data_IF_872012510293
#
_entry.id   IF_872012510293
#
_cell.length_a   1.000
_cell.length_b   1.000
_cell.length_c   1.000
_cell.angle_alpha   90.00
_cell.angle_beta   90.00
_cell.angle_gamma   90.00
#
_symmetry.space_group_name_H-M   'P 1'
#
loop_
_entity.id
_entity.type
_entity.pdbx_description
1 polymer ?
#
# COMPACT_ATOMS: atom_id res chain seq x y z
N UNK A 1 -48.41 -8.76 -3.63
CA UNK A 1 -47.65 -9.47 -3.01
C UNK A 1 -45.90 -9.63 -4.44
N UNK A 2 -45.06 -8.57 -3.88
CA UNK A 2 -44.24 -9.57 -2.93
C UNK A 2 -43.45 -9.60 -4.12
N UNK A 3 -41.94 -9.67 -4.30
CA UNK A 3 -40.88 -8.62 -2.84
C UNK A 3 -39.72 -8.32 -4.28
N UNK A 4 -38.34 -8.17 -4.03
CA UNK A 4 -37.32 -7.78 -4.14
C UNK A 4 -36.49 -7.38 -5.62
N UNK A 5 -36.50 -5.85 -5.78
CA UNK A 5 -35.63 -5.25 -6.41
C UNK A 5 -34.78 -4.25 -5.83
N UNK A 6 -33.71 -4.52 -4.76
CA UNK A 6 -33.15 -3.74 -4.48
C UNK A 6 -31.94 -2.91 -5.08
N UNK A 7 -32.08 -2.32 -5.92
CA UNK A 7 -30.84 -1.34 -6.45
C UNK A 7 -30.26 -0.28 -5.70
N UNK A 8 -29.13 -0.92 -4.57
CA UNK A 8 -28.49 0.04 -3.83
C UNK A 8 -27.64 0.86 -4.67
N UNK A 9 -27.44 2.32 -5.34
CA UNK A 9 -27.52 3.33 -5.64
C UNK A 9 -26.04 3.11 -5.03
N UNK A 10 -24.64 2.42 -5.16
CA UNK A 10 -23.24 3.36 -4.50
C UNK A 10 -23.22 4.53 -5.15
N UNK A 11 -22.69 5.50 -3.86
CA UNK A 11 -22.84 6.70 -3.61
C UNK A 11 -21.21 6.92 -3.83
N UNK A 12 -21.05 6.96 -5.37
CA UNK A 12 -19.21 7.46 -5.89
C UNK A 12 -19.60 9.06 -5.05
N UNK A 13 -18.63 9.13 -4.18
CA UNK A 13 -18.63 10.86 -3.39
C UNK A 13 -17.00 11.16 -4.69
N UNK A 14 -17.58 12.17 -5.47
CA UNK A 14 -17.06 13.06 -6.01
C UNK A 14 -16.57 14.21 -5.52
N UNK A 15 -15.53 14.96 -4.43
CA UNK A 15 -16.07 16.88 -4.27
C UNK A 15 -15.62 17.05 -5.54
N UNK A 16 -16.34 17.98 -6.19
CA UNK A 16 -16.02 19.30 -6.76
C UNK A 16 -15.96 20.29 -5.85
N UNK A 17 -15.39 21.09 -6.40
CA UNK A 17 -15.49 22.71 -6.21
C UNK A 17 -14.01 23.24 -5.46
N UNK A 18 -13.65 23.90 -5.38
CA UNK A 18 -12.73 24.93 -4.49
C UNK A 18 -13.22 26.59 -3.99
N UNK A 19 -13.23 26.81 -2.81
CA UNK A 19 -13.30 27.95 -2.64
C UNK A 19 -11.78 28.71 -1.92
N UNK A 20 -11.37 29.54 -2.67
CA UNK A 20 -10.76 30.53 -2.37
C UNK A 20 -10.90 31.70 -1.30
N UNK A 21 -10.64 31.48 0.13
CA UNK A 21 -10.76 32.52 1.08
C UNK A 21 -9.64 32.26 2.38
N UNK A 22 -8.69 33.39 2.81
CA UNK A 22 -7.18 33.15 3.19
C UNK A 22 -7.16 33.57 4.82
N UNK A 23 -6.80 32.99 5.50
CA UNK A 23 -5.82 32.75 6.31
C UNK A 23 -5.52 32.07 7.63
N UNK A 24 -4.49 31.25 7.61
CA UNK A 24 -4.20 30.07 8.35
C UNK A 24 -4.87 29.18 7.81
N UNK A 25 -4.92 28.68 6.77
CA UNK A 25 -5.12 27.16 6.18
C UNK A 25 -4.35 25.69 6.63
N UNK A 26 -4.07 25.34 7.68
CA UNK A 26 -3.96 24.41 7.95
C UNK A 26 -4.31 23.44 7.27
N UNK A 27 -4.34 22.78 6.12
CA UNK A 27 -5.01 22.13 5.66
C UNK A 27 -4.26 20.45 6.01
N UNK A 28 -5.02 19.80 7.06
CA UNK A 28 -4.29 18.20 7.61
C UNK A 28 -5.31 17.26 6.72
N UNK A 29 -4.51 17.40 5.21
CA UNK A 29 -4.62 16.14 4.65
C UNK A 29 -4.52 14.68 5.18
N UNK A 30 -5.58 13.94 5.04
CA UNK A 30 -5.70 12.65 5.70
C UNK A 30 -4.21 12.07 5.53
N UNK A 31 -3.42 11.10 5.88
CA UNK A 31 -2.57 10.28 5.76
C UNK A 31 -2.47 8.98 5.05
N UNK A 32 -2.18 9.39 3.78
CA UNK A 32 -1.60 8.63 2.80
C UNK A 32 -0.81 7.48 2.86
N UNK A 33 -1.38 6.02 3.44
CA UNK A 33 -0.37 4.61 3.49
C UNK A 33 -0.50 4.17 2.62
N UNK A 34 -0.15 4.70 1.25
CA UNK A 34 0.37 3.69 0.50
C UNK A 34 1.73 3.46 -0.23
N UNK A 35 1.64 2.01 -0.72
CA UNK A 35 3.09 1.43 -0.90
C UNK A 35 3.15 2.21 -2.97
N UNK A 36 4.44 2.22 -3.09
CA UNK A 36 5.41 2.47 -4.59
C UNK A 36 6.16 1.59 -4.93
N UNK A 37 6.49 1.80 -6.10
CA UNK A 37 7.83 1.19 -6.14
C UNK A 37 8.92 1.48 -5.95
N UNK A 38 9.85 0.80 -5.68
CA UNK A 38 11.25 0.67 -5.11
C UNK A 38 10.97 0.92 -2.91
N UNK A 39 9.74 0.76 -3.21
CA UNK A 39 9.50 0.92 -1.06
C UNK A 39 10.21 -0.40 -0.75
N UNK A 40 11.40 -0.30 0.36
CA UNK A 40 11.61 -1.91 1.11
C UNK A 40 10.09 -2.02 1.85
N UNK A 41 10.12 -3.09 1.37
CA UNK A 41 9.14 -4.22 2.95
C UNK A 41 10.02 -4.95 3.82
N UNK A 42 9.15 -5.34 4.55
CA UNK A 42 9.29 -6.57 5.28
C UNK A 42 8.54 -7.32 5.20
N UNK A 43 9.22 -8.76 5.31
CA UNK A 43 8.26 -10.56 4.88
C UNK A 43 7.63 -10.54 6.15
N UNK A 44 6.55 -11.29 5.90
CA UNK A 44 5.92 -12.00 7.02
C UNK A 44 6.03 -12.95 7.16
N UNK A 45 6.05 -13.95 5.90
CA UNK A 45 5.82 -15.27 5.86
C UNK A 45 6.77 -16.35 6.53
N UNK A 46 6.17 -17.21 6.93
CA UNK A 46 7.30 -18.35 7.09
C UNK A 46 8.01 -19.40 6.27
N UNK A 47 8.01 -18.47 5.12
CA UNK A 47 9.53 -18.91 3.72
C UNK A 47 10.77 -18.78 4.16
N UNK A 48 11.75 -19.64 3.55
CA UNK A 48 13.21 -19.57 3.71
C UNK A 48 13.31 -18.35 2.84
N UNK A 49 12.91 -17.97 1.91
CA UNK A 49 13.58 -17.27 1.23
C UNK A 49 13.64 -15.64 2.00
N UNK A 50 12.47 -15.47 2.65
CA UNK A 50 12.24 -14.12 3.09
C UNK A 50 13.13 -14.38 4.44
N UNK A 51 13.37 -15.75 5.20
CA UNK A 51 14.53 -15.33 6.47
C UNK A 51 15.64 -15.06 5.84
N UNK A 52 16.07 -15.60 5.22
CA UNK A 52 17.54 -15.72 4.09
C UNK A 52 17.40 -14.29 3.37
N UNK A 53 16.69 -13.36 3.03
CA UNK A 53 16.90 -12.27 2.52
C UNK A 53 17.33 -11.20 3.80
N UNK A 54 16.55 -11.45 5.26
CA UNK A 54 16.80 -10.74 6.29
C UNK A 54 17.91 -11.04 7.01
N UNK A 55 18.57 -12.37 7.22
CA UNK A 55 20.25 -12.37 7.30
C UNK A 55 20.93 -12.32 6.50
N UNK A 56 20.91 -12.30 5.03
CA UNK A 56 21.76 -11.20 3.81
C UNK A 56 21.37 -9.56 4.33
N UNK A 57 20.71 -8.89 5.12
CA UNK A 57 20.72 -7.26 5.13
C UNK A 57 20.03 -6.94 3.86
N UNK A 58 19.36 -7.80 3.06
CA UNK A 58 18.72 -7.13 1.99
C UNK A 58 17.19 -7.30 1.78
N UNK A 59 16.38 -6.26 2.09
CA UNK A 59 15.10 -6.13 2.23
C UNK A 59 14.43 -6.27 1.31
N UNK A 60 13.23 -6.71 0.59
CA UNK A 60 12.86 -7.16 -0.55
C UNK A 60 12.47 -5.37 -0.75
N UNK A 61 12.13 -5.64 -2.22
CA UNK A 61 11.96 -4.28 -2.72
C UNK A 61 10.65 -4.57 -3.83
N UNK A 62 9.34 -3.54 -3.83
CA UNK A 62 8.58 -3.51 -4.76
C UNK A 62 8.97 -3.37 -6.19
N UNK A 63 8.54 -3.78 -7.16
CA UNK A 63 9.17 -3.41 -8.80
C UNK A 63 8.07 -3.38 -9.41
N UNK A 64 6.85 -4.06 -9.50
CA UNK A 64 5.62 -3.88 -9.79
C UNK A 64 4.69 -3.58 -9.35
N UNK A 65 3.38 -2.71 -9.57
CA UNK A 65 2.15 -2.90 -8.86
C UNK A 65 1.05 -3.36 -10.17
N UNK A 66 0.62 -4.39 -9.69
CA UNK A 66 -0.52 -5.03 -10.61
C UNK A 66 -1.79 -3.88 -11.17
N UNK A 67 -2.50 -3.03 -10.44
CA UNK A 67 -3.05 -1.92 -10.58
C UNK A 67 -2.60 -1.43 -11.76
N UNK A 68 -3.39 -0.94 -12.04
CA UNK A 68 -3.60 1.02 -13.48
C UNK A 68 -2.66 2.27 -12.68
N UNK A 69 -2.94 2.25 -11.41
CA UNK A 69 -2.83 3.36 -10.53
C UNK A 69 -0.95 2.94 -10.14
N UNK A 70 -0.10 3.54 -10.16
CA UNK A 70 1.43 3.41 -9.42
C UNK A 70 1.26 3.17 -7.89
N UNK A 71 -0.03 3.62 -7.49
CA UNK A 71 0.09 3.16 -5.86
C UNK A 71 -0.64 2.06 -5.61
N UNK A 72 0.00 1.26 -4.49
CA UNK A 72 -0.88 -0.13 -3.89
C UNK A 72 -1.12 0.40 -2.62
N UNK A 73 -2.67 -0.07 -2.28
CA UNK A 73 -3.15 -0.31 -0.72
C UNK A 73 -2.91 -1.50 -0.28
N UNK A 74 -3.42 -1.28 0.77
CA UNK A 74 -3.98 -3.13 1.85
C UNK A 74 -4.85 -3.87 0.57
N UNK A 75 -4.17 -5.08 1.18
CA UNK A 75 -4.94 -6.01 -0.09
C UNK A 75 -4.49 -6.16 -1.80
N UNK A 76 -3.72 -5.47 -2.09
CA UNK A 76 -3.23 -5.05 -3.75
C UNK A 76 -2.67 -6.66 -3.23
N UNK A 77 -2.23 -6.95 -4.92
CA UNK A 77 -1.20 -7.15 -5.13
C UNK A 77 -0.17 -7.07 -6.38
N UNK A 78 1.15 -7.06 -5.71
CA UNK A 78 2.36 -6.59 -5.78
C UNK A 78 3.88 -7.68 -6.38
N UNK A 79 4.36 -6.98 -7.40
CA UNK A 79 5.69 -7.58 -7.58
C UNK A 79 7.17 -7.50 -7.03
N UNK A 80 7.59 -8.17 -6.05
CA UNK A 80 8.25 -8.01 -5.28
C UNK A 80 9.99 -8.56 -5.35
N UNK A 81 10.87 -8.15 -5.18
CA UNK A 81 12.36 -8.59 -5.58
C UNK A 81 12.55 -9.33 -3.86
N UNK A 82 12.80 -10.41 -3.80
CA UNK A 82 13.62 -10.84 -2.49
C UNK A 82 15.13 -11.79 -3.14
N UNK A 83 15.83 -11.38 -3.19
CA UNK A 83 17.49 -12.07 -3.23
C UNK A 83 17.71 -12.33 -4.27
N UNK A 84 16.85 -11.33 -5.48
CA UNK A 84 16.94 -11.42 -7.16
C UNK A 84 16.45 -12.18 -7.71
N UNK A 85 15.18 -13.06 -6.91
CA UNK A 85 14.25 -13.59 -7.70
C UNK A 85 12.90 -12.59 -7.57
N UNK A 86 12.15 -12.74 -8.18
CA UNK A 86 10.83 -11.90 -8.51
C UNK A 86 9.35 -12.90 -7.89
N UNK A 87 8.97 -12.21 -6.95
CA UNK A 87 7.72 -13.24 -6.57
C UNK A 87 6.72 -12.28 -6.57
N UNK A 88 4.96 -13.02 -6.34
CA UNK A 88 4.01 -12.16 -6.46
C UNK A 88 3.98 -12.16 -4.89
N UNK A 89 3.56 -10.89 -4.38
CA UNK A 89 2.61 -11.12 -3.31
C UNK A 89 1.57 -10.06 -2.86
N UNK A 90 0.84 -10.01 -1.89
CA UNK A 90 -0.17 -9.41 -0.84
C UNK A 90 0.32 -8.51 -0.31
N UNK A 91 0.22 -7.37 0.04
CA UNK A 91 0.11 -6.35 0.54
C UNK A 91 -0.82 -6.64 1.69
N UNK A 92 -0.29 -6.68 2.98
CA UNK A 92 -1.02 -6.84 4.67
C UNK A 92 -1.44 -6.10 5.20
N UNK A 93 -0.55 -4.69 5.56
CA UNK A 93 -0.75 -3.49 5.96
C UNK A 93 0.65 -2.62 5.34
N UNK A 94 0.37 -1.64 5.06
CA UNK A 94 1.00 -0.51 5.08
C UNK A 94 1.29 1.02 6.49
N UNK A 95 2.20 1.48 6.91
CA UNK A 95 2.15 1.92 8.41
C UNK A 95 3.57 2.96 8.14
N UNK A 96 2.94 4.02 7.98
CA UNK A 96 4.36 4.89 7.91
C UNK A 96 4.77 4.85 9.34
N UNK A 97 6.04 5.10 9.64
CA UNK A 97 6.67 5.17 10.91
C UNK A 97 6.09 6.37 11.83
N UNK A 98 6.15 6.09 12.91
CA UNK A 98 5.44 7.74 13.82
C UNK A 98 6.97 8.88 14.11
N UNK A 99 8.20 7.87 13.81
CA UNK A 99 9.16 9.13 13.87
C UNK A 99 9.68 8.82 12.25
N UNK A 100 9.80 10.09 11.60
CA UNK A 100 10.65 10.03 10.38
C UNK A 100 12.07 10.14 10.20
N UNK A 101 12.40 8.69 10.46
CA UNK A 101 13.36 8.39 9.80
C UNK A 101 13.71 7.72 8.51
N UNK A 102 13.54 8.98 7.65
CA UNK A 102 14.11 8.49 6.29
C UNK A 102 13.72 7.82 5.29
N UNK A 103 12.01 7.78 5.43
CA UNK A 103 11.56 7.42 4.16
C UNK A 103 11.32 5.40 4.36
N UNK A 104 11.13 4.72 5.05
CA UNK A 104 10.94 3.29 5.42
C UNK A 104 9.28 2.89 6.00
N UNK A 105 8.55 3.34 5.29
CA UNK A 105 7.00 2.35 5.15
C UNK A 105 7.03 1.39 5.84
N UNK A 106 6.93 0.88 6.68
CA UNK A 106 7.00 -0.58 7.35
C UNK A 106 5.47 -1.29 6.62
N UNK A 107 6.28 -1.10 5.59
CA UNK A 107 4.88 -1.86 4.46
C UNK A 107 5.31 -3.35 4.78
N UNK A 108 4.57 -4.81 5.22
CA UNK A 108 4.36 -5.88 5.22
C UNK A 108 4.26 -6.40 4.23
N UNK A 109 4.66 -7.77 3.64
CA UNK A 109 3.96 -8.50 2.41
C UNK A 109 3.81 -10.07 3.01
N UNK A 110 3.01 -10.50 2.34
CA UNK A 110 2.82 -12.42 2.07
C UNK A 110 2.94 -12.50 0.77
N UNK A 111 4.29 -13.11 0.58
CA UNK A 111 4.68 -13.37 -0.50
C UNK A 111 4.10 -15.12 -0.47
N UNK A 112 3.39 -15.18 -1.81
CA UNK A 112 2.84 -16.76 -2.58
C UNK A 112 3.92 -17.15 -3.53
#
# INVERSE_FOLDING_TARGET
QCLLGAALRIQAAAPAAGCCVCRNWISTTPRLDYIQRRTRLRVVDNSELGRRAMEAGKPPRVMHVYGKKLKAATGDMVMVAILGQKRRGFIVGARRPKVPSGRSLIATIWCC
#
